data_IF_346172988574
#
_entry.id   IF_346172988574
#
_cell.length_a   1.000
_cell.length_b   1.000
_cell.length_c   1.000
_cell.angle_alpha   90.00
_cell.angle_beta   90.00
_cell.angle_gamma   90.00
#
_symmetry.space_group_name_H-M   'P 1'
#
loop_
_entity.id
_entity.type
_entity.pdbx_description
1 polymer ?
#
# COMPACT_ATOMS: atom_id res chain seq x y z
N UNK A 1 31.44 -10.35 7.73
CA UNK A 1 31.06 -10.55 8.61
C UNK A 1 30.56 -9.31 9.41
N UNK A 2 29.35 -8.85 9.54
CA UNK A 2 28.86 -7.60 10.19
C UNK A 2 29.03 -7.82 11.84
N UNK A 3 29.37 -7.28 12.34
CA UNK A 3 29.52 -7.61 14.06
C UNK A 3 28.05 -6.61 14.51
N UNK A 4 27.20 -7.43 14.81
CA UNK A 4 26.05 -6.85 15.81
C UNK A 4 26.03 -6.31 16.92
N UNK A 5 26.33 -5.09 16.95
CA UNK A 5 26.23 -4.25 18.44
C UNK A 5 24.67 -3.72 18.46
N UNK A 6 24.09 -4.65 19.51
CA UNK A 6 22.77 -4.01 20.10
C UNK A 6 23.24 -2.98 21.38
N UNK A 7 23.26 -1.72 21.03
CA UNK A 7 22.95 -0.28 21.76
C UNK A 7 23.41 0.86 21.17
N UNK A 8 22.26 1.16 20.92
CA UNK A 8 22.20 2.85 19.96
C UNK A 8 23.00 2.67 19.03
N UNK A 9 22.51 1.67 18.06
CA UNK A 9 23.63 1.21 16.96
C UNK A 9 23.19 1.68 15.50
N UNK A 10 24.48 3.58 15.31
CA UNK A 10 24.41 3.52 14.30
C UNK A 10 24.96 2.42 13.31
N UNK A 11 24.94 1.62 12.18
CA UNK A 11 25.53 0.64 11.06
C UNK A 11 26.27 1.72 9.82
N UNK A 12 26.78 2.11 9.87
CA UNK A 12 27.38 2.56 8.46
C UNK A 12 27.49 1.52 7.59
N UNK A 13 27.06 1.28 6.51
CA UNK A 13 27.26 0.64 5.37
C UNK A 13 28.32 1.64 4.11
N UNK A 14 29.62 0.80 4.31
CA UNK A 14 30.52 2.05 3.37
C UNK A 14 30.58 1.19 1.95
N UNK A 15 30.24 1.51 1.21
CA UNK A 15 30.94 1.95 -0.34
C UNK A 15 30.08 0.56 -1.03
N UNK A 16 29.13 0.91 -1.88
CA UNK A 16 28.61 -0.23 -2.70
C UNK A 16 29.56 0.21 -4.17
N UNK A 17 30.01 -0.73 -4.47
CA UNK A 17 30.75 -0.42 -5.91
C UNK A 17 29.97 -1.34 -6.85
N UNK A 18 29.63 -0.84 -7.84
CA UNK A 18 28.39 -1.86 -8.62
C UNK A 18 29.08 -1.61 -10.03
N UNK A 19 29.75 -2.88 -10.75
CA UNK A 19 30.50 -2.64 -11.98
C UNK A 19 29.71 -3.54 -12.92
N UNK A 20 29.37 -3.40 -13.47
CA UNK A 20 28.34 -3.60 -15.10
C UNK A 20 28.88 -3.92 -15.67
N UNK A 21 28.49 -5.77 -16.35
CA UNK A 21 29.32 -5.87 -17.30
C UNK A 21 29.13 -5.76 -18.93
N UNK A 22 28.86 -4.43 -18.97
CA UNK A 22 28.36 -3.81 -20.49
C UNK A 22 29.72 -2.97 -20.20
N UNK A 23 30.39 -3.65 -21.44
CA UNK A 23 32.10 -2.67 -21.71
C UNK A 23 31.77 -1.24 -22.40
N UNK A 24 30.65 -0.69 -22.68
CA UNK A 24 30.19 1.01 -22.87
C UNK A 24 29.94 1.44 -21.93
N UNK A 25 29.51 1.17 -20.44
CA UNK A 25 28.63 2.07 -19.97
C UNK A 25 29.26 1.33 -18.60
N UNK A 26 30.84 1.83 -18.43
CA UNK A 26 30.80 1.66 -16.72
C UNK A 26 30.58 2.67 -15.65
N UNK A 27 29.54 2.56 -14.72
CA UNK A 27 29.23 3.36 -14.20
C UNK A 27 29.46 3.28 -12.91
N UNK A 28 30.35 4.50 -12.21
CA UNK A 28 30.75 4.44 -11.13
C UNK A 28 29.82 4.91 -9.91
N UNK A 29 29.84 4.23 -8.81
CA UNK A 29 28.15 4.47 -8.22
C UNK A 29 29.18 4.48 -6.67
N UNK A 30 29.08 5.68 -6.10
CA UNK A 30 29.98 6.38 -4.63
C UNK A 30 28.76 6.29 -3.64
N UNK A 31 28.80 5.81 -2.81
CA UNK A 31 27.54 6.32 -1.88
C UNK A 31 27.30 5.80 -0.60
N UNK A 32 27.31 6.58 0.55
CA UNK A 32 27.42 6.61 2.13
C UNK A 32 25.86 6.25 2.56
N UNK A 33 25.41 5.26 3.19
CA UNK A 33 24.45 5.21 4.07
C UNK A 33 24.64 5.69 5.49
N UNK A 34 23.81 6.29 6.47
CA UNK A 34 23.83 5.98 7.52
C UNK A 34 22.61 5.02 8.01
N UNK A 35 21.94 3.96 8.47
CA UNK A 35 21.08 3.58 9.14
C UNK A 35 20.84 3.36 10.83
N UNK A 36 19.97 3.59 11.07
CA UNK A 36 19.49 3.71 12.18
C UNK A 36 18.38 2.33 12.80
N UNK A 37 18.62 1.91 13.63
CA UNK A 37 17.85 0.96 14.11
C UNK A 37 17.42 1.40 15.73
N UNK A 38 15.97 1.08 15.59
CA UNK A 38 15.49 1.84 16.91
C UNK A 38 14.35 0.92 17.38
N UNK A 39 14.10 0.49 18.83
CA UNK A 39 13.02 -0.24 19.37
C UNK A 39 12.37 0.72 20.57
N UNK A 40 10.86 1.10 20.19
CA UNK A 40 10.31 1.28 21.20
C UNK A 40 9.01 0.89 21.48
N UNK A 41 8.83 0.37 22.89
CA UNK A 41 7.86 -0.24 23.08
C UNK A 41 7.87 -1.58 22.50
N UNK A 42 6.46 -1.28 21.68
CA UNK A 42 6.56 -2.77 20.48
C UNK A 42 6.74 -2.55 19.08
N UNK A 43 7.71 -1.87 19.40
CA UNK A 43 7.59 -1.54 17.82
C UNK A 43 8.92 -1.50 17.17
N UNK A 44 9.77 -1.73 16.15
CA UNK A 44 10.90 -2.20 15.62
C UNK A 44 11.26 -0.73 14.55
N UNK A 45 11.58 0.25 14.43
CA UNK A 45 11.95 0.77 13.31
C UNK A 45 13.16 0.78 12.93
N UNK A 46 13.54 0.19 11.59
CA UNK A 46 14.57 0.65 10.56
C UNK A 46 14.86 1.63 9.45
N UNK A 47 15.52 2.59 9.60
CA UNK A 47 15.70 3.59 8.70
C UNK A 47 17.44 4.11 7.78
N UNK A 48 16.95 4.93 7.23
CA UNK A 48 18.11 5.70 6.27
C UNK A 48 17.76 7.08 6.75
N UNK A 49 18.50 7.35 7.79
CA UNK A 49 18.85 8.68 8.11
C UNK A 49 19.58 9.56 7.66
N UNK A 50 20.53 8.93 6.76
CA UNK A 50 21.06 9.69 5.87
C UNK A 50 21.79 8.97 4.73
N UNK A 51 21.80 10.10 3.83
CA UNK A 51 22.22 9.59 2.52
C UNK A 51 23.19 10.76 2.33
N UNK A 52 24.98 9.85 1.97
CA UNK A 52 25.99 10.97 1.36
C UNK A 52 26.20 10.69 0.14
N UNK A 53 25.58 11.92 -0.98
CA UNK A 53 25.71 11.38 -2.48
C UNK A 53 26.82 11.65 -2.60
N UNK A 54 27.73 10.66 -3.78
CA UNK A 54 28.99 11.39 -4.06
C UNK A 54 29.03 10.60 -5.73
N UNK A 55 29.76 9.94 -6.42
CA UNK A 55 30.08 9.82 -7.68
C UNK A 55 28.85 9.00 -7.97
N UNK A 56 27.89 9.67 -9.08
CA UNK A 56 27.34 8.48 -10.15
C UNK A 56 25.94 7.90 -9.19
N UNK A 57 25.43 8.79 -8.43
CA UNK A 57 24.41 8.49 -7.95
C UNK A 57 23.07 8.97 -8.43
N UNK A 58 22.93 10.04 -9.43
CA UNK A 58 22.25 10.47 -10.05
C UNK A 58 21.67 9.23 -11.12
N UNK A 59 22.31 8.45 -11.14
CA UNK A 59 22.06 6.64 -11.97
C UNK A 59 21.81 6.13 -11.19
N UNK A 60 20.94 5.95 -9.91
CA UNK A 60 20.42 5.42 -8.94
C UNK A 60 19.08 5.35 -9.24
N UNK A 61 18.69 4.52 -9.83
CA UNK A 61 16.69 4.17 -9.66
C UNK A 61 16.10 4.15 -9.35
N UNK A 62 16.84 3.29 -8.09
CA UNK A 62 15.89 2.19 -6.70
C UNK A 62 16.74 1.77 -5.42
N UNK A 63 16.33 1.84 -4.81
CA UNK A 63 16.69 1.29 -3.71
C UNK A 63 16.38 -0.21 -2.91
N UNK A 64 17.13 -1.53 -2.84
CA UNK A 64 16.58 -2.66 -2.66
C UNK A 64 17.41 -3.40 -1.84
N UNK A 65 16.37 -3.95 -0.44
CA UNK A 65 17.30 -4.36 0.51
C UNK A 65 16.74 -5.63 0.49
N UNK A 66 17.00 -6.45 -0.31
CA UNK A 66 16.32 -7.92 -0.37
C UNK A 66 16.70 -8.81 0.79
N UNK A 67 17.40 -8.82 1.49
CA UNK A 67 17.97 -9.32 2.70
C UNK A 67 17.84 -8.65 3.69
N UNK A 68 16.72 -7.33 4.03
CA UNK A 68 15.92 -7.18 5.18
C UNK A 68 15.05 -7.58 5.45
N UNK A 69 15.35 -9.02 6.06
CA UNK A 69 14.30 -9.95 6.86
C UNK A 69 14.12 -9.30 8.18
N UNK A 70 13.43 -8.39 8.69
CA UNK A 70 12.84 -7.43 9.90
C UNK A 70 12.07 -8.24 10.71
N UNK A 71 11.12 -9.32 9.87
CA UNK A 71 10.30 -9.78 10.27
C UNK A 71 9.82 -11.51 9.74
N UNK A 72 10.47 -12.39 10.28
CA UNK A 72 9.96 -13.81 10.21
C UNK A 72 9.46 -14.60 10.75
N UNK A 73 9.01 -15.40 10.68
CA UNK A 73 8.57 -17.22 11.64
C UNK A 73 8.90 -18.27 10.57
N UNK A 74 8.92 -19.68 12.03
CA UNK A 74 9.40 -20.48 11.32
C UNK A 74 8.18 -21.42 11.09
N UNK A 75 8.09 -22.12 10.12
CA UNK A 75 7.24 -22.83 9.77
C UNK A 75 6.49 -23.98 10.57
N UNK A 76 7.23 -24.49 11.50
CA UNK A 76 6.95 -25.11 12.64
C UNK A 76 6.90 -25.00 13.98
N UNK A 77 6.53 -23.40 13.74
CA UNK A 77 6.36 -23.39 14.80
C UNK A 77 4.31 -23.29 15.19
N UNK A 78 4.00 -23.45 16.21
CA UNK A 78 2.22 -23.87 16.85
C UNK A 78 1.71 -22.46 16.84
N UNK A 79 0.82 -22.62 15.46
CA UNK A 79 -0.26 -21.90 14.61
C UNK A 79 0.72 -20.27 13.80
N UNK A 80 2.09 -21.23 13.34
CA UNK A 80 2.47 -19.95 12.18
C UNK A 80 1.55 -20.16 11.01
N UNK A 81 1.50 -18.73 10.75
CA UNK A 81 0.86 -18.37 9.58
C UNK A 81 0.80 -16.81 8.91
N UNK A 82 0.54 -16.65 7.62
CA UNK A 82 0.56 -15.59 6.98
C UNK A 82 -0.83 -15.07 6.51
N UNK A 83 -1.07 -13.57 6.90
CA UNK A 83 -2.16 -12.98 6.16
C UNK A 83 -1.81 -11.34 5.53
N UNK A 84 -2.18 -11.47 4.28
CA UNK A 84 -1.99 -10.35 3.62
C UNK A 84 -3.53 -9.57 2.19
N UNK A 85 -2.69 -8.56 1.74
CA UNK A 85 -3.68 -8.32 0.69
C UNK A 85 -2.38 -8.03 -0.57
N UNK A 86 -3.35 -8.17 -1.41
CA UNK A 86 -2.76 -7.59 -2.53
C UNK A 86 -3.51 -6.74 -3.48
N UNK A 87 -3.19 -5.65 -4.42
CA UNK A 87 -3.84 -5.34 -5.30
C UNK A 87 -4.43 -6.19 -6.20
N UNK A 88 -6.45 -6.12 -6.35
CA UNK A 88 -6.71 -6.96 -7.52
C UNK A 88 -7.59 -5.68 -8.40
N UNK A 89 -7.51 -6.49 -9.74
CA UNK A 89 -8.07 -5.42 -10.37
C UNK A 89 -9.60 -6.29 -10.91
N UNK A 90 -9.34 -7.57 -10.29
CA UNK A 90 -10.83 -7.75 -10.53
C UNK A 90 -11.73 -8.02 -9.65
N UNK A 91 -13.07 -7.49 -9.83
CA UNK A 91 -13.72 -6.77 -9.26
C UNK A 91 -14.79 -7.97 -8.35
N UNK A 92 -14.54 -9.13 -8.69
CA UNK A 92 -15.30 -10.49 -8.41
C UNK A 92 -14.12 -11.53 -7.42
N UNK A 93 -13.20 -10.83 -7.21
CA UNK A 93 -11.91 -11.43 -6.20
C UNK A 93 -11.47 -10.57 -5.37
N UNK A 94 -11.59 -11.32 -3.91
CA UNK A 94 -10.90 -10.41 -3.07
C UNK A 94 -9.30 -10.61 -3.35
N UNK A 95 -8.64 -9.40 -2.81
CA UNK A 95 -7.03 -9.48 -2.87
C UNK A 95 -6.34 -9.80 -1.43
N UNK A 96 -7.43 -10.64 -0.54
CA UNK A 96 -6.63 -11.12 0.58
C UNK A 96 -6.04 -12.75 0.71
N UNK A 97 -4.89 -12.87 0.93
CA UNK A 97 -4.28 -13.65 1.15
C UNK A 97 -4.28 -14.44 2.60
N UNK A 98 -4.56 -16.01 3.05
CA UNK A 98 -4.24 -16.65 4.26
C UNK A 98 -3.26 -17.84 3.85
N UNK A 99 -2.55 -17.94 4.35
CA UNK A 99 -1.32 -19.12 4.60
C UNK A 99 -1.85 -19.70 5.53
N UNK A 100 -1.40 -20.66 6.29
CA UNK A 100 -1.68 -21.66 7.54
C UNK A 100 -0.24 -22.52 7.26
N UNK A 101 0.70 -22.64 7.66
CA UNK A 101 1.97 -23.37 7.16
C UNK A 101 1.85 -24.80 7.79
N UNK A 102 1.32 -25.78 7.18
CA UNK A 102 1.25 -26.92 7.66
C UNK A 102 2.09 -27.74 6.80
N UNK A 103 1.65 -29.30 6.92
CA UNK A 103 2.63 -30.43 6.17
C UNK A 103 2.42 -30.51 4.54
N UNK A 104 1.30 -29.55 3.75
CA UNK A 104 1.37 -28.79 2.34
C UNK A 104 2.24 -28.12 2.05
N UNK A 105 2.25 -27.13 3.13
CA UNK A 105 3.31 -26.14 2.86
C UNK A 105 3.96 -26.20 1.51
N UNK A 106 3.94 -25.52 0.65
CA UNK A 106 5.07 -25.25 -0.34
C UNK A 106 5.71 -23.96 -0.68
N UNK A 107 7.21 -23.72 -0.46
CA UNK A 107 7.78 -22.23 -0.40
C UNK A 107 7.43 -22.04 -1.74
N UNK A 108 6.77 -20.49 -1.98
CA UNK A 108 6.49 -19.72 -2.87
C UNK A 108 7.85 -18.81 -3.40
N UNK A 109 7.53 -18.79 -4.80
CA UNK A 109 8.60 -17.38 -5.17
C UNK A 109 8.12 -16.06 -4.27
N UNK A 110 9.03 -14.97 -4.09
CA UNK A 110 8.63 -13.90 -3.47
C UNK A 110 7.66 -12.93 -4.26
N UNK A 111 6.67 -12.96 -3.33
CA UNK A 111 5.65 -12.31 -3.72
C UNK A 111 5.07 -10.77 -2.88
N UNK A 112 4.77 -10.13 -3.99
CA UNK A 112 4.57 -8.58 -3.00
C UNK A 112 2.98 -8.23 -2.62
N UNK A 113 3.01 -7.44 -1.93
CA UNK A 113 1.64 -7.26 -1.11
C UNK A 113 1.72 -6.05 -0.59
N UNK A 114 0.24 -5.56 -0.52
CA UNK A 114 0.19 -4.06 0.03
C UNK A 114 0.42 -4.34 1.57
N UNK A 115 0.00 -5.02 2.07
CA UNK A 115 0.56 -5.29 3.63
C UNK A 115 0.48 -6.56 4.11
N UNK A 116 1.15 -7.24 4.84
CA UNK A 116 1.05 -8.18 5.26
C UNK A 116 1.79 -8.79 6.91
N UNK A 117 0.99 -9.72 7.41
CA UNK A 117 1.21 -10.01 8.94
C UNK A 117 1.73 -11.48 8.61
N UNK A 118 2.44 -11.92 9.63
CA UNK A 118 2.96 -13.01 10.53
C UNK A 118 2.66 -13.40 12.15
N UNK A 119 2.20 -14.63 12.05
CA UNK A 119 1.47 -15.05 13.10
C UNK A 119 2.28 -16.23 13.56
N UNK A 120 2.01 -16.31 15.11
CA UNK A 120 2.64 -17.74 15.75
C UNK A 120 1.28 -17.79 17.23
N UNK A 121 1.75 -18.77 17.77
CA UNK A 121 0.75 -19.05 18.97
C UNK A 121 0.95 -17.74 19.99
N UNK A 122 2.06 -17.16 19.59
CA UNK A 122 2.56 -16.52 21.07
C UNK A 122 2.03 -14.92 20.55
N UNK A 123 2.40 -14.84 19.24
CA UNK A 123 2.33 -13.29 18.90
C UNK A 123 2.06 -13.08 17.53
N UNK A 124 1.77 -11.97 17.06
CA UNK A 124 1.37 -11.33 15.95
C UNK A 124 2.31 -9.73 15.24
N UNK A 125 2.39 -10.26 14.27
CA UNK A 125 3.31 -8.78 13.71
C UNK A 125 3.04 -8.61 12.07
N UNK A 126 3.14 -6.97 12.03
CA UNK A 126 3.02 -6.39 10.78
C UNK A 126 4.38 -5.64 10.26
N UNK A 127 5.02 -5.56 9.14
CA UNK A 127 5.41 -4.89 8.50
C UNK A 127 4.87 -3.70 7.55
N UNK A 128 5.55 -2.36 8.11
CA UNK A 128 4.98 -1.11 7.00
C UNK A 128 6.45 -0.77 6.34
N UNK A 129 6.52 -0.36 5.32
CA UNK A 129 7.46 0.64 4.50
C UNK A 129 6.96 1.56 3.77
N UNK A 130 7.68 2.87 4.05
CA UNK A 130 7.63 3.83 3.01
C UNK A 130 7.45 3.47 1.37
N UNK A 131 8.00 2.12 0.71
CA UNK A 131 8.42 2.48 -0.34
C UNK A 131 7.15 2.50 -1.35
N UNK A 132 7.28 2.61 -2.33
CA UNK A 132 6.61 3.39 -3.33
C UNK A 132 6.84 2.02 -4.93
N UNK A 133 6.82 0.97 -4.58
CA UNK A 133 6.97 0.10 -5.70
C UNK A 133 5.71 0.29 -5.96
N UNK A 134 5.82 -0.07 -7.59
CA UNK A 134 5.08 -0.47 -8.87
C UNK A 134 3.54 -1.33 -7.89
N UNK A 135 2.36 -0.82 -8.14
CA UNK A 135 1.40 -1.67 -7.64
C UNK A 135 0.85 -1.10 -6.19
N UNK A 136 1.53 -0.07 -5.70
CA UNK A 136 1.42 0.07 -4.38
C UNK A 136 2.27 -0.76 -3.38
N UNK A 137 2.91 -2.00 -3.80
CA UNK A 137 3.75 -2.98 -2.86
C UNK A 137 4.40 -2.30 -2.31
N UNK A 138 4.37 -2.90 -0.18
CA UNK A 138 5.19 -2.31 0.07
C UNK A 138 5.76 -3.19 0.84
N UNK A 139 5.30 -4.43 0.66
CA UNK A 139 5.96 -5.96 1.38
C UNK A 139 6.58 -6.73 0.55
N UNK A 140 7.52 -7.82 0.91
CA UNK A 140 7.75 -8.76 -0.10
C UNK A 140 7.44 -9.59 0.66
N UNK A 141 6.94 -10.94 0.60
CA UNK A 141 7.05 -12.38 1.29
C UNK A 141 7.79 -13.03 0.49
N UNK A 142 8.83 -13.49 1.06
CA UNK A 142 9.84 -14.23 1.08
C UNK A 142 9.86 -15.54 1.70
N UNK A 143 9.68 -17.12 0.71
CA UNK A 143 9.41 -17.98 1.38
C UNK A 143 10.81 -18.70 1.57
N UNK A 144 11.70 -19.18 3.15
CA UNK A 144 12.32 -19.68 2.51
C UNK A 144 12.50 -21.48 2.63
N UNK A 145 13.19 -22.36 2.99
CA UNK A 145 12.66 -23.98 3.00
C UNK A 145 12.02 -24.28 4.67
N UNK A 146 12.22 -23.57 5.99
CA UNK A 146 11.75 -23.91 6.55
C UNK A 146 11.12 -22.40 7.32
N UNK A 147 11.40 -21.54 6.90
CA UNK A 147 11.21 -19.80 7.26
C UNK A 147 10.30 -19.31 6.42
N UNK A 148 9.23 -18.09 6.48
CA UNK A 148 9.07 -17.30 6.46
C UNK A 148 8.97 -15.66 6.90
N UNK A 149 9.32 -15.47 6.04
CA UNK A 149 9.42 -13.52 6.48
C UNK A 149 9.34 -12.19 5.43
N UNK A 150 9.18 -11.34 5.83
CA UNK A 150 9.03 -10.16 4.77
C UNK A 150 9.97 -9.13 5.09
N UNK A 151 9.81 -8.72 4.37
CA UNK A 151 10.98 -7.37 3.57
C UNK A 151 10.06 -6.33 2.66
N UNK A 152 10.97 -5.29 2.96
CA UNK A 152 10.44 -3.89 2.63
C UNK A 152 10.49 -4.53 1.41
N UNK A 153 9.33 -3.75 0.65
CA UNK A 153 9.56 -3.37 -1.38
C UNK A 153 10.60 -2.71 -1.72
N UNK A 154 10.89 -2.20 -2.82
CA UNK A 154 12.12 -1.62 -3.51
C UNK A 154 11.58 0.05 -3.06
N UNK A 155 12.47 1.03 -2.66
CA UNK A 155 12.19 2.64 -2.96
C UNK A 155 13.01 2.90 -4.03
N UNK A 156 12.29 3.74 -4.92
CA UNK A 156 12.51 4.40 -6.01
C UNK A 156 13.62 5.96 -5.32
N UNK A 157 14.70 5.83 -6.08
CA UNK A 157 15.62 6.88 -5.39
C UNK A 157 15.69 7.95 -6.26
N UNK A 158 16.05 8.11 -7.61
CA UNK A 158 16.25 9.28 -8.62
C UNK A 158 15.20 8.98 -9.61
N UNK A 159 15.87 10.08 -10.20
CA UNK A 159 14.95 9.37 -11.95
C UNK A 159 14.67 8.17 -12.42
N UNK A 160 14.00 7.58 -12.25
CA UNK A 160 13.58 5.97 -13.24
C UNK A 160 12.39 6.27 -13.78
N UNK A 161 12.34 5.12 -14.90
CA UNK A 161 11.11 5.09 -15.75
C UNK A 161 10.39 4.03 -14.12
N UNK A 162 9.57 4.49 -13.88
CA UNK A 162 8.30 3.50 -13.54
C UNK A 162 7.48 2.30 -13.90
N UNK A 163 8.11 2.29 -15.29
CA UNK A 163 7.67 1.33 -16.44
C UNK A 163 6.17 0.60 -16.37
N UNK A 164 5.56 1.78 -17.11
CA UNK A 164 3.98 1.21 -16.92
C UNK A 164 3.51 1.94 -18.71
N UNK A 165 2.24 0.60 -18.79
CA UNK A 165 1.64 0.68 -19.99
C UNK A 165 1.37 2.23 -20.45
N UNK A 166 1.85 2.82 -21.08
CA UNK A 166 1.52 3.98 -22.06
C UNK A 166 1.71 5.58 -21.17
N UNK A 167 2.23 5.48 -20.16
CA UNK A 167 2.49 6.44 -19.66
C UNK A 167 4.01 6.71 -18.70
N UNK A 168 4.66 6.17 -19.30
CA UNK A 168 6.25 6.01 -18.53
C UNK A 168 6.33 7.46 -17.84
N UNK A 169 5.95 7.86 -16.71
CA UNK A 169 5.86 9.18 -15.40
C UNK A 169 7.50 9.15 -15.66
N UNK A 170 8.45 9.50 -16.21
CA UNK A 170 9.78 9.87 -15.32
C UNK A 170 9.96 10.47 -14.32
N UNK A 171 9.70 10.52 -12.72
CA UNK A 171 9.70 11.27 -11.90
C UNK A 171 11.37 11.25 -11.73
N UNK A 172 11.14 12.45 -11.94
CA UNK A 172 12.75 13.25 -12.02
C UNK A 172 12.60 14.39 -10.29
N UNK A 173 12.89 13.43 -9.01
CA UNK A 173 12.19 14.08 -7.74
C UNK A 173 13.69 12.83 -7.18
N UNK A 174 14.12 13.13 -5.99
CA UNK A 174 14.38 12.49 -5.23
C UNK A 174 13.42 11.88 -4.17
N UNK A 175 13.68 10.99 -3.33
CA UNK A 175 13.01 10.35 -2.58
C UNK A 175 12.50 11.48 -1.97
N UNK A 176 10.80 11.80 -1.56
CA UNK A 176 10.37 13.03 -0.64
C UNK A 176 10.99 12.48 0.86
N UNK A 177 10.70 11.07 1.20
CA UNK A 177 10.99 10.97 2.48
C UNK A 177 12.18 9.78 2.08
N UNK A 178 13.37 9.76 3.43
CA UNK A 178 14.23 8.49 3.48
C UNK A 178 14.04 7.29 3.35
N UNK A 179 14.18 5.89 3.01
CA UNK A 179 13.88 4.48 3.19
C UNK A 179 13.77 4.35 4.48
N UNK A 180 12.42 3.78 4.88
CA UNK A 180 11.94 3.25 6.60
C UNK A 180 11.27 2.07 6.41
N UNK A 181 11.37 1.31 7.27
CA UNK A 181 10.63 -0.39 7.12
C UNK A 181 10.19 -0.13 9.28
N UNK A 182 9.29 0.01 9.85
CA UNK A 182 8.94 -0.27 10.78
C UNK A 182 7.96 -1.68 10.89
N UNK A 183 7.94 -2.53 12.36
CA UNK A 183 7.69 -3.60 12.48
C UNK A 183 6.84 -3.56 13.86
N UNK A 184 5.74 -3.80 13.66
CA UNK A 184 4.97 -3.63 15.07
C UNK A 184 4.51 -5.25 15.53
N UNK A 185 4.62 -5.20 16.98
CA UNK A 185 4.71 -6.43 17.71
C UNK A 185 3.74 -6.34 18.34
N UNK A 186 2.37 -7.47 18.60
CA UNK A 186 1.20 -7.34 19.07
C UNK A 186 0.89 -8.56 19.59
N UNK A 187 0.48 -9.20 21.06
CA UNK A 187 -0.32 -10.24 21.57
C UNK A 187 -2.00 -9.96 21.45
N UNK A 188 -2.79 -10.47 22.25
CA UNK A 188 -4.36 -10.53 21.87
C UNK A 188 -4.44 -9.01 21.72
N UNK A 189 -4.73 -8.07 21.06
CA UNK A 189 -5.10 -7.04 21.29
C UNK A 189 -6.32 -6.56 20.71
N UNK A 190 -7.30 -7.30 20.56
CA UNK A 190 -8.64 -7.49 20.43
C UNK A 190 -9.80 -8.17 21.31
N UNK A 191 -8.78 -9.23 22.61
CA UNK A 191 -9.53 -9.71 23.40
C UNK A 191 -10.24 -10.82 23.69
N UNK A 192 -10.25 -11.70 22.44
CA UNK A 192 -10.84 -12.82 21.98
C UNK A 192 -10.21 -13.74 22.78
N UNK A 193 -8.94 -14.26 22.87
CA UNK A 193 -8.16 -15.25 23.76
C UNK A 193 -7.51 -15.63 22.55
N UNK A 194 -7.76 -15.36 21.38
CA UNK A 194 -6.81 -15.81 20.36
C UNK A 194 -5.94 -14.86 19.44
N UNK A 195 -4.41 -15.21 19.02
CA UNK A 195 -3.58 -14.41 18.75
C UNK A 195 -3.61 -14.86 17.24
N UNK A 196 -3.98 -13.86 16.53
CA UNK A 196 -3.92 -13.98 14.96
C UNK A 196 -3.96 -12.81 14.28
N UNK A 197 -3.87 -13.03 12.63
CA UNK A 197 -3.53 -11.34 11.83
C UNK A 197 -4.21 -9.88 12.41
N UNK A 198 -5.99 -10.34 13.08
CA UNK A 198 -6.45 -9.22 13.53
C UNK A 198 -5.99 -8.27 14.81
N UNK A 199 -4.59 -9.03 15.70
CA UNK A 199 -4.38 -8.41 16.67
C UNK A 199 -3.04 -7.45 15.70
N UNK A 200 -2.06 -8.04 14.92
CA UNK A 200 -1.08 -7.29 14.63
C UNK A 200 -1.58 -6.10 13.10
N UNK A 201 -2.89 -6.36 13.31
CA UNK A 201 -3.68 -5.25 11.84
C UNK A 201 -4.34 -4.26 13.02
N UNK A 202 -5.08 -4.38 14.01
CA UNK A 202 -5.01 -3.48 15.38
C UNK A 202 -3.26 -2.29 15.48
N UNK A 203 -2.39 -3.19 16.05
CA UNK A 203 -1.20 -2.60 15.82
C UNK A 203 -0.58 -1.88 14.81
N UNK A 204 -0.94 -2.42 13.72
CA UNK A 204 -0.33 -1.79 12.63
C UNK A 204 -0.61 -0.13 11.94
N UNK A 205 -2.06 0.36 12.92
CA UNK A 205 -2.69 1.32 12.46
C UNK A 205 -1.64 2.22 13.04
N UNK A 206 -0.86 2.42 13.98
CA UNK A 206 -0.26 2.83 14.52
C UNK A 206 1.12 3.29 14.29
N UNK A 207 1.59 2.48 13.29
CA UNK A 207 2.46 2.41 12.39
C UNK A 207 2.47 2.93 11.18
N UNK A 208 1.66 2.76 10.79
CA UNK A 208 1.26 3.12 8.77
C UNK A 208 1.28 4.83 9.10
N UNK A 209 1.62 5.67 7.77
CA UNK A 209 1.38 6.50 7.33
C UNK A 209 -0.23 6.78 6.79
N UNK A 210 -0.70 7.57 7.43
CA UNK A 210 -2.09 8.17 7.41
C UNK A 210 -2.29 9.27 5.86
N UNK A 211 -2.79 8.72 5.05
CA UNK A 211 -3.27 10.11 4.18
C UNK A 211 -3.58 11.13 4.71
N UNK A 212 -2.91 12.33 4.12
CA UNK A 212 -3.57 13.79 4.40
C UNK A 212 -5.47 13.73 4.04
N UNK A 213 -6.04 14.07 5.08
CA UNK A 213 -7.45 14.30 5.52
C UNK A 213 -8.13 12.92 5.78
N UNK A 214 -7.60 12.07 5.74
CA UNK A 214 -8.24 10.60 6.34
C UNK A 214 -9.20 10.67 7.71
N UNK A 215 -8.46 11.52 8.22
CA UNK A 215 -9.32 11.72 9.67
C UNK A 215 -10.92 12.42 9.44
N UNK A 216 -10.71 13.27 8.58
CA UNK A 216 -12.74 13.91 7.84
C UNK A 216 -13.09 12.73 7.27
N UNK A 217 -12.90 11.77 6.65
CA UNK A 217 -13.58 10.71 6.26
C UNK A 217 -13.56 9.01 6.92
N UNK A 218 -12.61 8.94 7.82
CA UNK A 218 -12.61 7.59 8.78
C UNK A 218 -14.20 7.37 9.19
N UNK A 219 -14.97 7.68 9.20
CA UNK A 219 -15.96 7.29 9.84
C UNK A 219 -17.28 7.70 8.59
N UNK A 220 -17.06 7.64 7.09
CA UNK A 220 -17.47 7.95 5.86
C UNK A 220 -17.81 6.29 5.61
N UNK A 221 -18.76 6.12 5.09
CA UNK A 221 -18.68 5.01 4.08
C UNK A 221 -18.42 5.39 2.16
N UNK A 222 -16.79 5.11 2.19
CA UNK A 222 -16.66 5.64 0.94
C UNK A 222 -16.72 4.56 0.16
N UNK A 223 -17.05 5.22 -0.93
CA UNK A 223 -17.44 4.05 -2.70
C UNK A 223 -17.07 4.90 -3.41
N UNK A 224 -16.60 4.46 -4.69
CA UNK A 224 -16.86 5.43 -6.11
C UNK A 224 -17.74 4.29 -7.07
N UNK A 225 -18.58 5.44 -7.79
CA UNK A 225 -19.39 4.78 -9.08
C UNK A 225 -18.80 5.20 -10.34
N UNK A 226 -18.87 4.03 -10.66
CA UNK A 226 -18.70 4.50 -12.43
C UNK A 226 -20.16 4.47 -13.03
N UNK A 227 -20.64 5.70 -13.88
CA UNK A 227 -21.85 6.20 -14.10
C UNK A 227 -21.95 5.67 -15.56
N UNK A 228 -20.07 6.11 -16.50
CA UNK A 228 -20.26 5.99 -17.60
C UNK A 228 -18.81 5.89 -18.38
N UNK A 229 -18.80 4.30 -18.73
CA UNK A 229 -17.56 3.83 -19.61
C UNK A 229 -17.76 3.92 -20.88
N UNK A 230 -17.15 4.59 -21.36
CA UNK A 230 -17.10 5.04 -23.02
C UNK A 230 -18.43 5.70 -23.47
N UNK A 231 -19.22 5.12 -24.26
CA UNK A 231 -20.39 5.12 -24.99
C UNK A 231 -21.45 4.66 -23.66
N UNK A 232 -21.11 3.58 -22.99
CA UNK A 232 -22.28 2.44 -22.29
C UNK A 232 -22.66 3.66 -20.72
N UNK A 233 -23.66 3.89 -20.65
CA UNK A 233 -24.51 4.61 -19.26
C UNK A 233 -24.39 3.07 -18.72
N UNK A 234 -24.05 2.83 -17.46
CA UNK A 234 -24.35 2.23 -16.39
C UNK A 234 -24.72 2.62 -15.16
N UNK A 235 -24.41 3.70 -14.35
CA UNK A 235 -25.49 4.00 -13.20
C UNK A 235 -25.70 5.27 -13.57
N UNK A 236 -26.95 6.04 -14.16
CA UNK A 236 -27.60 6.87 -13.80
C UNK A 236 -27.73 7.71 -12.69
N UNK A 237 -27.78 9.32 -12.80
CA UNK A 237 -28.35 9.73 -11.51
C UNK A 237 -28.92 9.39 -10.21
N UNK A 238 -29.99 8.73 -11.24
CA UNK A 238 -31.34 8.35 -10.59
C UNK A 238 -30.85 7.02 -9.97
N UNK A 239 -30.26 5.82 -10.47
CA UNK A 239 -30.07 5.06 -9.88
C UNK A 239 -28.52 5.39 -8.92
N UNK A 240 -27.61 5.92 -8.92
CA UNK A 240 -26.94 6.27 -7.95
C UNK A 240 -27.84 6.52 -6.71
N UNK A 241 -28.41 7.95 -6.84
CA UNK A 241 -29.49 8.05 -5.85
C UNK A 241 -30.03 7.31 -5.15
N UNK A 242 -30.89 6.57 -5.62
CA UNK A 242 -30.97 5.17 -4.79
C UNK A 242 -30.12 3.86 -4.67
N UNK A 243 -28.69 3.95 -4.76
CA UNK A 243 -27.68 3.28 -4.32
C UNK A 243 -27.31 3.87 -2.80
N UNK A 244 -27.85 5.12 -2.88
CA UNK A 244 -27.10 6.31 -1.93
C UNK A 244 -28.70 5.76 -0.53
N UNK A 245 -29.40 5.25 -1.25
CA UNK A 245 -30.56 5.02 -0.02
C UNK A 245 -30.36 3.77 0.05
N UNK A 246 -30.03 2.52 -0.07
CA UNK A 246 -29.56 1.32 0.03
C UNK A 246 -28.80 1.39 1.11
N UNK A 247 -27.54 2.02 0.55
CA UNK A 247 -26.13 1.73 1.58
C UNK A 247 -26.78 2.42 2.85
N UNK A 248 -27.51 4.19 2.83
CA UNK A 248 -27.54 4.48 4.19
C UNK A 248 -28.82 3.19 5.09
N UNK A 249 -29.94 2.47 4.19
CA UNK A 249 -30.42 1.60 4.72
C UNK A 249 -29.50 0.32 5.28
N UNK A 250 -28.55 0.17 4.51
CA UNK A 250 -27.45 -1.09 5.06
C UNK A 250 -26.51 -1.35 5.83
N UNK A 251 -26.11 0.23 6.13
CA UNK A 251 -25.33 0.86 7.44
C UNK A 251 -26.07 1.24 8.39
N UNK A 252 -27.59 1.16 8.55
CA UNK A 252 -27.92 2.34 9.75
C UNK A 252 -27.91 3.51 9.57
N UNK A 253 -27.16 4.09 8.67
CA UNK A 253 -28.02 5.44 8.41
C UNK A 253 -26.33 6.53 8.79
N UNK A 254 -25.05 5.38 8.61
CA UNK A 254 -23.64 5.83 8.25
C UNK A 254 -23.65 6.97 7.23
N UNK A 255 -22.97 8.04 7.56
CA UNK A 255 -22.53 8.93 6.85
C UNK A 255 -21.89 8.48 5.15
N UNK A 256 -22.04 8.95 4.10
CA UNK A 256 -21.14 8.60 2.88
C UNK A 256 -20.52 9.24 2.25
N UNK A 257 -19.55 9.11 1.74
CA UNK A 257 -18.64 9.66 0.95
C UNK A 257 -18.82 8.97 -0.49
N UNK A 258 -19.23 9.72 -1.54
CA UNK A 258 -19.38 9.05 -3.07
C UNK A 258 -18.34 9.98 -4.07
N UNK A 259 -17.69 8.93 -4.57
CA UNK A 259 -16.93 9.59 -6.11
C UNK A 259 -17.53 9.03 -7.06
N UNK A 260 -18.13 10.43 -8.01
CA UNK A 260 -18.54 9.84 -9.32
C UNK A 260 -17.62 9.52 -10.35
N UNK A 261 -17.52 8.74 -10.79
CA UNK A 261 -16.59 8.68 -12.05
C UNK A 261 -17.60 8.61 -13.26
N UNK A 262 -17.02 9.72 -14.25
CA UNK A 262 -17.66 9.47 -15.73
C UNK A 262 -18.96 10.62 -15.35
N UNK A 263 -19.29 11.64 -14.31
CA UNK A 263 -20.57 11.84 -14.42
C UNK A 263 -20.77 13.48 -15.49
N UNK A 264 -20.15 14.14 -16.16
CA UNK A 264 -19.53 14.59 -17.26
C UNK A 264 -19.62 14.38 -18.51
N UNK A 265 -20.15 15.15 -19.30
CA UNK A 265 -19.62 15.08 -20.81
C UNK A 265 -20.09 13.44 -21.62
N UNK A 266 -19.21 13.20 -21.95
CA UNK A 266 -19.48 12.15 -22.64
C UNK A 266 -19.16 10.13 -22.18
N UNK A 267 -18.52 11.17 -20.58
CA UNK A 267 -18.40 10.14 -19.29
C UNK A 267 -16.84 9.68 -19.31
N UNK A 268 -16.50 8.88 -18.72
CA UNK A 268 -14.81 8.27 -18.46
C UNK A 268 -14.37 8.14 -19.61
N UNK A 269 -12.81 8.46 -19.85
CA UNK A 269 -12.09 8.58 -20.60
C UNK A 269 -12.22 9.68 -22.11
N UNK A 270 -13.41 10.40 -21.71
CA UNK A 270 -13.67 11.25 -22.71
C UNK A 270 -13.03 12.55 -22.77
N UNK A 271 -13.14 13.32 -23.90
CA UNK A 271 -12.17 14.76 -23.65
C UNK A 271 -13.11 15.57 -22.91
N UNK A 272 -12.66 15.20 -21.53
CA UNK A 272 -13.74 16.06 -20.42
C UNK A 272 -13.05 17.92 -20.24
N UNK A 273 -12.80 18.41 -21.52
CA UNK A 273 -12.47 20.11 -21.15
C UNK A 273 -13.69 20.89 -20.09
N UNK A 274 -14.31 20.47 -20.11
CA UNK A 274 -15.18 21.89 -19.20
C UNK A 274 -16.16 20.89 -17.89
N UNK A 275 -15.70 21.23 -16.83
CA UNK A 275 -16.50 20.28 -15.22
C UNK A 275 -18.04 20.57 -15.08
N UNK A 276 -18.18 21.68 -15.94
CA UNK A 276 -19.58 21.89 -15.78
C UNK A 276 -20.54 21.34 -16.74
N UNK A 277 -19.94 20.35 -17.63
CA UNK A 277 -20.89 19.98 -18.33
C UNK A 277 -21.73 18.35 -17.93
N UNK A 278 -22.84 18.42 -17.32
CA UNK A 278 -23.10 17.63 -16.61
C UNK A 278 -23.98 16.71 -18.19
N UNK A 279 -23.63 15.37 -17.84
CA UNK A 279 -24.03 14.75 -18.80
C UNK A 279 -25.66 13.99 -19.03
N UNK A 280 -25.85 14.44 -20.19
CA UNK A 280 -27.05 14.12 -20.49
C UNK A 280 -27.80 12.44 -20.64
N UNK A 281 -26.67 11.80 -21.29
CA UNK A 281 -26.58 10.28 -21.02
C UNK A 281 -27.23 10.10 -19.99
N UNK A 282 -26.96 10.58 -18.46
CA UNK A 282 -26.99 10.00 -17.15
C UNK A 282 -28.18 10.57 -16.57
N UNK A 283 -28.85 11.39 -17.22
CA UNK A 283 -30.24 12.07 -16.74
C UNK A 283 -30.06 13.82 -16.68
N UNK A 284 -28.65 14.11 -17.34
CA UNK A 284 -28.87 15.84 -17.08
C UNK A 284 -28.73 16.51 -16.00
N UNK A 285 -29.37 17.66 -16.17
CA UNK A 285 -28.91 18.76 -14.87
C UNK A 285 -30.12 18.64 -13.87
N UNK A 286 -31.35 17.80 -14.21
CA UNK A 286 -32.37 17.88 -13.86
C UNK A 286 -32.11 16.35 -12.54
N UNK A 287 -31.88 15.29 -13.22
CA UNK A 287 -31.90 14.40 -12.29
C UNK A 287 -30.51 14.41 -11.72
N UNK A 288 -29.47 15.01 -11.86
CA UNK A 288 -28.06 15.48 -10.95
C UNK A 288 -28.40 16.21 -9.79
N UNK A 289 -29.16 17.35 -10.24
CA UNK A 289 -29.73 18.22 -9.00
C UNK A 289 -30.73 17.06 -7.86
N UNK A 290 -31.53 16.65 -8.70
CA UNK A 290 -32.18 15.31 -7.73
C UNK A 290 -31.48 14.61 -6.86
N UNK A 291 -30.05 13.77 -7.80
CA UNK A 291 -29.15 13.54 -7.11
C UNK A 291 -28.32 13.97 -5.67
N UNK A 292 -27.90 15.20 -5.82
CA UNK A 292 -27.74 16.05 -4.65
C UNK A 292 -28.71 16.33 -3.48
N UNK A 293 -29.98 16.93 -3.66
CA UNK A 293 -30.93 16.83 -2.58
C UNK A 293 -31.25 15.22 -1.99
N UNK A 294 -30.80 14.16 -2.66
CA UNK A 294 -31.22 13.08 -2.07
C UNK A 294 -29.68 12.82 -1.12
N UNK A 295 -28.67 13.29 -1.84
CA UNK A 295 -27.46 13.23 -0.98
C UNK A 295 -27.32 14.17 -0.02
N UNK A 296 -27.88 14.96 0.40
CA UNK A 296 -27.77 15.76 1.12
C UNK A 296 -28.81 14.99 2.71
N UNK A 297 -30.01 14.81 1.70
CA UNK A 297 -31.00 13.94 2.90
C UNK A 297 -30.30 12.94 3.63
N UNK A 298 -29.43 11.86 3.11
CA UNK A 298 -29.02 11.20 3.42
C UNK A 298 -27.47 11.15 4.06
N UNK A 299 -26.93 12.45 4.20
CA UNK A 299 -25.47 13.35 4.82
C UNK A 299 -24.61 12.11 3.80
N UNK A 300 -24.88 12.26 2.57
CA UNK A 300 -23.95 11.87 1.65
C UNK A 300 -23.10 12.97 1.04
N UNK A 301 -21.66 13.28 1.08
CA UNK A 301 -20.94 13.73 0.31
C UNK A 301 -20.47 13.60 -1.43
N UNK A 302 -20.77 14.31 -2.40
CA UNK A 302 -20.54 13.63 -3.42
C UNK A 302 -19.22 14.53 -3.95
N UNK A 303 -18.39 14.05 -4.53
CA UNK A 303 -17.11 14.18 -5.37
C UNK A 303 -16.98 13.81 -6.78
#
# INVERSE_FOLDING_TARGET
EIPLRLVGSEMCIRDSKYEGEDEETKININMNMTVEISVKDNDLTWEITKIDRKEGTDKIASIDIPQLNLLSVDQVEENASFAGAVKSTDTKKSGDKFITFDDGFVAQKSVGYVYGFLTNKNLSAGLFSNSEAEDDLRVIMNSGADTMSLTSAQWYYEAGDKGGQAQAATYDYPLSELPYAKVCIAEDMNEDKTIDWQDAAVAYRDIINVPYGSEDVKDLVNYRIVMNFGSAVTNPYSVTADNIKKVALATDGLPQAVMLKGYGNEGHDSANSEYADISEREGGVDDFRDLLDVAHEYDTEIG
#
